data_IF_313470612308
#
_entry.id   IF_313470612308
#
_cell.length_a   1.000
_cell.length_b   1.000
_cell.length_c   1.000
_cell.angle_alpha   90.00
_cell.angle_beta   90.00
_cell.angle_gamma   90.00
#
_symmetry.space_group_name_H-M   'P 1'
#
loop_
_entity.id
_entity.type
_entity.pdbx_description
1 polymer ?
#
# COMPACT_ATOMS: atom_id res chain seq x y z
N UNK A 1 14.73 -12.15 5.25
CA UNK A 1 14.18 -10.76 6.40
C UNK A 1 15.57 -9.58 6.92
N UNK A 2 15.71 -8.85 6.86
CA UNK A 2 16.82 -8.01 6.95
C UNK A 2 16.34 -7.50 8.85
N UNK A 3 16.93 -8.09 9.62
CA UNK A 3 17.12 -7.76 11.31
C UNK A 3 17.49 -6.05 11.22
N UNK A 4 16.56 -5.04 11.90
CA UNK A 4 16.88 -4.11 12.23
C UNK A 4 17.77 -3.58 13.56
N UNK A 5 17.35 -4.79 14.44
CA UNK A 5 17.73 -4.83 15.83
C UNK A 5 17.27 -3.38 16.70
N UNK A 6 16.12 -2.69 15.59
CA UNK A 6 15.25 -1.87 16.38
C UNK A 6 14.17 -2.25 17.83
N UNK A 7 14.60 -2.13 18.69
CA UNK A 7 13.28 -2.24 19.49
C UNK A 7 12.66 -0.80 19.81
N UNK A 8 11.19 -1.31 20.40
CA UNK A 8 10.21 0.12 20.68
C UNK A 8 9.32 -0.71 21.47
N UNK A 9 8.91 -0.14 22.64
CA UNK A 9 7.37 0.04 23.47
C UNK A 9 6.46 -0.10 23.16
N UNK A 10 5.36 -0.43 23.02
CA UNK A 10 4.42 -0.10 22.81
C UNK A 10 3.59 1.25 23.98
N UNK A 11 3.22 1.90 23.15
CA UNK A 11 2.40 2.87 24.41
C UNK A 11 1.16 2.39 25.29
N UNK A 12 0.61 3.67 26.15
CA UNK A 12 -1.04 2.72 26.56
C UNK A 12 -2.05 2.23 25.64
N UNK A 13 -2.28 3.42 24.44
CA UNK A 13 -2.94 2.75 23.44
C UNK A 13 -2.80 1.82 22.96
N UNK A 14 -1.64 0.89 22.64
CA UNK A 14 -1.51 0.14 22.15
C UNK A 14 -0.64 0.23 20.47
N UNK A 15 -0.29 1.41 20.44
CA UNK A 15 0.28 1.87 19.70
C UNK A 15 2.23 1.65 19.33
N UNK A 16 2.71 1.67 18.15
CA UNK A 16 4.09 1.61 17.96
C UNK A 16 4.41 2.90 16.90
N UNK A 17 5.25 3.26 17.27
CA UNK A 17 6.40 4.46 16.66
C UNK A 17 7.49 3.60 15.39
N UNK A 18 7.19 4.03 14.36
CA UNK A 18 8.05 3.75 13.25
C UNK A 18 9.30 4.51 13.40
N UNK A 19 10.19 4.04 13.62
CA UNK A 19 11.23 4.90 13.57
C UNK A 19 11.53 6.11 12.26
N UNK A 20 12.47 7.13 12.37
CA UNK A 20 12.60 7.87 11.63
C UNK A 20 13.36 7.38 10.08
N UNK A 21 14.54 6.86 10.66
CA UNK A 21 14.96 5.94 10.03
C UNK A 21 14.24 5.06 8.85
N UNK A 22 13.37 4.58 9.42
CA UNK A 22 12.68 3.44 8.81
C UNK A 22 11.82 4.12 7.63
N UNK A 23 11.42 4.99 8.30
CA UNK A 23 9.78 6.09 7.38
C UNK A 23 10.96 6.57 6.01
N UNK A 24 11.75 7.12 5.98
CA UNK A 24 13.02 7.54 5.56
C UNK A 24 13.05 6.64 4.21
N UNK A 25 13.61 5.44 4.66
CA UNK A 25 14.29 4.46 4.06
C UNK A 25 13.12 3.75 3.15
N UNK A 26 11.89 3.92 3.41
CA UNK A 26 10.44 2.98 2.99
C UNK A 26 10.17 4.39 1.89
N UNK A 27 10.50 5.66 2.21
CA UNK A 27 9.46 6.95 1.84
C UNK A 27 8.13 7.06 2.57
N UNK A 28 7.73 6.77 3.50
CA UNK A 28 6.85 6.48 4.40
C UNK A 28 6.27 8.17 4.85
N UNK A 29 5.43 8.65 4.38
CA UNK A 29 4.70 10.17 5.26
C UNK A 29 4.11 9.98 6.13
N UNK A 30 3.96 11.18 6.49
CA UNK A 30 2.87 11.65 7.76
C UNK A 30 1.07 11.21 6.85
N UNK A 31 0.33 10.60 7.71
CA UNK A 31 -0.37 9.88 6.83
C UNK A 31 -1.28 9.40 5.97
N UNK A 32 0.56 8.89 5.41
CA UNK A 32 0.84 7.34 4.25
C UNK A 32 0.00 6.54 4.93
N UNK A 33 -0.96 5.62 4.46
CA UNK A 33 -1.81 4.19 4.87
C UNK A 33 -0.61 3.33 4.72
N UNK A 34 -1.15 2.31 5.73
CA UNK A 34 -0.20 1.02 5.82
C UNK A 34 -0.60 -0.05 5.78
N UNK A 35 -0.63 -1.13 4.92
CA UNK A 35 -1.11 -2.49 5.34
C UNK A 35 -0.98 -3.24 6.47
N UNK A 36 -1.65 -3.32 7.17
CA UNK A 36 -1.51 -4.96 8.56
C UNK A 36 -1.53 -5.95 7.71
N UNK A 37 -0.52 -6.95 7.82
CA UNK A 37 -0.98 -8.25 7.61
C UNK A 37 -0.26 -9.17 8.66
N UNK A 38 -0.71 -10.54 8.84
CA UNK A 38 -0.64 -11.23 9.91
C UNK A 38 -0.32 -12.42 9.18
N UNK A 39 0.81 -12.92 9.58
CA UNK A 39 1.28 -14.44 8.69
C UNK A 39 0.86 -15.68 9.41
N UNK A 40 1.17 -17.08 9.49
CA UNK A 40 1.18 -17.89 9.78
C UNK A 40 1.21 -18.28 11.40
N UNK A 41 2.58 -17.64 11.51
CA UNK A 41 3.56 -17.62 12.28
C UNK A 41 3.00 -16.85 13.06
N UNK A 42 2.24 -15.61 13.51
CA UNK A 42 1.35 -14.87 14.11
C UNK A 42 2.42 -13.39 13.89
N UNK A 43 3.42 -13.47 13.04
CA UNK A 43 4.44 -12.22 13.07
C UNK A 43 3.56 -10.85 12.04
N UNK A 44 3.53 -9.97 12.92
CA UNK A 44 2.88 -8.63 12.02
C UNK A 44 3.38 -7.94 10.78
N UNK A 45 3.19 -7.77 9.89
CA UNK A 45 4.29 -7.50 8.47
C UNK A 45 3.81 -6.25 8.64
N UNK A 46 3.55 -5.27 7.61
CA UNK A 46 3.94 -3.84 7.52
C UNK A 46 3.88 -3.41 6.08
N UNK A 47 3.13 -3.12 5.43
CA UNK A 47 3.40 -2.94 3.88
C UNK A 47 2.79 -0.67 3.60
N UNK A 48 3.27 -0.48 2.57
CA UNK A 48 2.77 0.62 1.82
C UNK A 48 1.24 -0.16 1.49
N UNK A 49 0.39 0.82 1.69
CA UNK A 49 -0.95 0.92 1.36
C UNK A 49 -0.95 1.31 -0.25
N UNK A 50 -0.56 0.48 -1.49
CA UNK A 50 -1.07 0.87 -2.84
C UNK A 50 -2.28 0.66 -3.52
N UNK A 51 -2.86 1.98 -3.80
CA UNK A 51 -4.29 1.62 -4.25
C UNK A 51 -3.99 0.81 -5.42
N UNK A 52 -4.99 -0.30 -5.46
CA UNK A 52 -5.24 -0.94 -6.42
C UNK A 52 -6.52 -0.77 -7.53
N UNK A 53 -6.32 -1.54 -8.67
CA UNK A 53 -7.18 -1.33 -9.53
C UNK A 53 -8.41 -1.71 -9.31
N UNK A 54 -9.86 -0.96 -9.59
CA UNK A 54 -10.68 -1.65 -9.21
C UNK A 54 -11.67 -2.51 -10.19
N UNK A 55 -10.80 -3.03 -11.14
CA UNK A 55 -11.09 -3.76 -12.11
C UNK A 55 -9.99 -5.02 -12.36
N UNK A 56 -8.94 -5.08 -11.98
CA UNK A 56 -8.01 -5.82 -12.11
C UNK A 56 -7.39 -6.33 -10.78
N UNK A 57 -7.37 -5.26 -9.60
CA UNK A 57 -6.80 -5.47 -8.32
C UNK A 57 -5.49 -5.60 -8.72
N UNK A 58 -4.59 -5.16 -9.78
CA UNK A 58 -3.20 -4.39 -10.32
C UNK A 58 -3.18 -3.39 -8.98
N UNK A 59 -1.40 -3.61 -8.67
CA UNK A 59 -0.85 -2.53 -8.03
C UNK A 59 0.12 -1.20 -9.23
N UNK A 60 0.15 -2.33 -10.46
CA UNK A 60 0.78 -1.05 -11.59
C UNK A 60 0.11 -0.48 -12.05
N UNK A 61 1.01 0.70 -12.70
CA UNK A 61 0.49 2.01 -12.90
C UNK A 61 -0.84 2.35 -12.62
N UNK A 62 -1.21 2.54 -11.53
CA UNK A 62 -2.91 2.84 -10.93
C UNK A 62 -3.15 4.47 -10.70
N UNK A 63 -3.69 4.77 -11.33
CA UNK A 63 -4.46 6.19 -11.73
C UNK A 63 -5.47 6.37 -10.74
N UNK A 64 -5.37 7.42 -10.15
CA UNK A 64 -6.19 7.81 -9.71
C UNK A 64 -7.79 8.50 -10.56
N UNK A 65 -8.91 8.36 -10.82
CA UNK A 65 -9.55 9.28 -11.74
C UNK A 65 -11.22 8.92 -10.86
N UNK A 66 -11.73 10.29 -10.69
CA UNK A 66 -13.23 10.46 -10.18
C UNK A 66 -13.05 9.76 -8.83
N UNK A 67 -11.72 9.40 -7.99
CA UNK A 67 -12.20 8.81 -6.83
C UNK A 67 -12.26 7.57 -6.63
N UNK A 68 -12.02 6.86 -8.09
CA UNK A 68 -11.47 5.01 -8.26
C UNK A 68 -9.92 5.36 -8.70
N UNK A 69 -9.44 4.50 -8.49
CA UNK A 69 -8.21 3.87 -9.00
C UNK A 69 -8.15 2.81 -9.99
N UNK A 70 -7.78 3.27 -11.15
CA UNK A 70 -7.52 2.01 -12.42
C UNK A 70 -6.30 2.09 -12.92
N UNK A 71 -5.71 0.93 -13.23
CA UNK A 71 -4.26 0.70 -14.20
C UNK A 71 -4.47 1.15 -15.77
N UNK A 72 -3.46 1.66 -15.90
CA UNK A 72 -3.27 1.87 -17.88
C UNK A 72 -4.27 0.77 -18.24
N UNK A 73 -3.35 -0.27 -18.44
CA UNK A 73 -3.84 -1.95 -18.91
C UNK A 73 -5.85 -1.78 -18.81
N UNK A 74 -6.49 -1.42 -18.11
CA UNK A 74 -7.86 -1.26 -17.67
C UNK A 74 -8.46 0.00 -18.22
N UNK A 75 -7.84 0.84 -18.67
CA UNK A 75 -8.21 2.39 -18.69
C UNK A 75 -7.93 1.83 -20.31
N UNK A 76 -6.90 1.53 -21.21
CA UNK A 76 -6.70 1.24 -22.53
C UNK A 76 -7.94 -0.35 -22.97
N UNK A 77 -8.33 -0.90 -22.57
CA UNK A 77 -9.41 -1.85 -22.63
C UNK A 77 -10.80 -1.39 -21.92
N UNK A 78 -11.17 -0.42 -21.50
CA UNK A 78 -12.18 -0.01 -21.58
C UNK A 78 -12.12 1.60 -23.00
N UNK A 79 -10.73 2.14 -22.96
CA UNK A 79 -11.67 2.42 -24.22
C UNK A 79 -11.64 2.15 -25.66
N UNK A 80 -11.06 1.01 -25.61
CA UNK A 80 -11.44 0.13 -26.89
C UNK A 80 -12.57 -0.13 -27.09
N UNK A 81 -13.02 -0.74 -26.11
CA UNK A 81 -14.65 -1.28 -25.60
C UNK A 81 -15.57 0.04 -26.27
N UNK A 82 -15.47 1.69 -26.21
CA UNK A 82 -16.28 2.83 -26.66
C UNK A 82 -16.25 2.61 -28.13
N UNK A 83 -15.19 1.95 -28.18
CA UNK A 83 -15.05 2.42 -30.31
C UNK A 83 -15.35 1.47 -31.21
N UNK A 84 -16.08 0.50 -30.14
CA UNK A 84 -16.53 -1.06 -31.14
C UNK A 84 -18.00 -1.25 -30.97
N UNK A 85 -18.78 0.11 -30.26
CA UNK A 85 -19.60 0.73 -30.47
C UNK A 85 -20.55 1.88 -31.48
#
# INVERSE_FOLDING_TARGET
MKSTGIIRKVDELGRIVSPKELRMTLNIKEKDPLQIFVDDDGRIILQKYEPACVFCNSMNDVISFKGRNICRDCMEKLSSKLEDN
#
